data_IF_059453063643
#
_entry.id   IF_059453063643
#
_cell.length_a   1.000
_cell.length_b   1.000
_cell.length_c   1.000
_cell.angle_alpha   90.00
_cell.angle_beta   90.00
_cell.angle_gamma   90.00
#
_symmetry.space_group_name_H-M   'P 1'
#
loop_
_entity.id
_entity.type
_entity.pdbx_description
1 polymer ?
#
# COMPACT_ATOMS: atom_id res chain seq x y z
N UNK A 1 18.32 1.29 -8.18
CA UNK A 1 17.74 0.72 -7.08
C UNK A 1 17.67 1.41 -6.15
N UNK A 2 15.54 1.85 -6.23
CA UNK A 2 14.72 2.72 -5.73
C UNK A 2 13.91 1.98 -4.55
N UNK A 3 13.73 2.36 -3.29
CA UNK A 3 12.54 1.41 -2.74
C UNK A 3 11.20 2.37 -2.27
N UNK A 4 10.21 1.99 -2.76
CA UNK A 4 9.22 2.84 -2.23
C UNK A 4 8.87 2.42 -1.49
N UNK A 5 8.68 2.62 -0.02
CA UNK A 5 7.22 2.34 1.39
C UNK A 5 5.81 2.51 0.80
N UNK A 6 5.16 1.80 0.41
CA UNK A 6 3.74 2.04 0.31
C UNK A 6 2.65 1.78 1.24
N UNK A 7 1.98 2.21 2.23
CA UNK A 7 0.89 2.44 2.81
C UNK A 7 -0.16 3.25 2.97
N UNK A 8 -1.34 3.15 3.85
CA UNK A 8 -2.12 4.33 3.48
C UNK A 8 -3.54 3.17 4.62
N UNK A 9 -4.88 3.94 4.23
CA UNK A 9 -5.93 3.68 5.19
C UNK A 9 -6.52 2.26 5.13
N UNK A 10 -6.85 1.74 6.51
CA UNK A 10 -7.29 0.38 6.07
C UNK A 10 -8.26 0.36 5.53
N UNK A 11 -9.07 -0.84 5.45
CA UNK A 11 -10.57 -0.95 4.79
C UNK A 11 -11.61 -0.55 5.31
N UNK A 12 -11.42 -0.63 6.51
CA UNK A 12 -12.96 -0.16 7.06
C UNK A 12 -12.71 1.20 7.36
N UNK A 13 -11.45 2.08 7.64
CA UNK A 13 -11.02 3.60 7.83
C UNK A 13 -11.69 4.61 6.80
N UNK A 14 -11.13 4.05 5.26
CA UNK A 14 -11.96 4.72 4.00
C UNK A 14 -13.69 3.80 3.65
N UNK A 15 -14.02 2.80 4.66
CA UNK A 15 -15.40 2.98 4.26
C UNK A 15 -15.82 1.54 3.32
N UNK A 16 -14.80 0.54 2.70
CA UNK A 16 -15.13 0.24 1.87
C UNK A 16 -16.14 -1.20 2.60
N UNK A 17 -16.70 -2.03 1.87
CA UNK A 17 -17.50 -2.73 1.99
C UNK A 17 -17.29 -4.69 1.47
N UNK A 18 -16.90 -5.21 1.38
CA UNK A 18 -16.27 -6.73 0.80
C UNK A 18 -15.26 -6.06 -0.08
N UNK A 19 -15.22 -7.47 -0.96
CA UNK A 19 -14.27 -7.15 -2.17
C UNK A 19 -14.59 -6.63 -3.76
N UNK A 20 -15.47 -6.32 -3.94
CA UNK A 20 -16.49 -6.13 -5.10
C UNK A 20 -16.73 -4.59 -4.82
N UNK A 21 -16.47 -3.52 -3.79
CA UNK A 21 -16.77 -2.42 -3.13
C UNK A 21 -16.39 -1.41 -4.31
N UNK A 22 -16.58 -0.82 -5.35
CA UNK A 22 -16.08 0.08 -6.76
C UNK A 22 -14.92 1.38 -5.89
N UNK A 23 -14.58 1.59 -4.89
CA UNK A 23 -13.85 2.36 -4.30
C UNK A 23 -12.80 1.27 -4.23
N UNK A 24 -12.78 0.28 -4.11
CA UNK A 24 -11.73 -0.53 -4.15
C UNK A 24 -10.66 -0.50 -5.24
N UNK A 25 -11.72 -0.66 -6.83
CA UNK A 25 -10.89 -0.62 -7.84
C UNK A 25 -10.10 0.93 -8.18
N UNK A 26 -10.93 2.03 -7.93
CA UNK A 26 -10.38 3.41 -7.82
C UNK A 26 -8.98 3.93 -7.23
N UNK A 27 -9.09 3.02 -5.60
CA UNK A 27 -8.27 2.85 -4.74
C UNK A 27 -6.85 2.15 -5.77
N UNK A 28 -6.87 0.99 -5.95
CA UNK A 28 -6.01 0.72 -6.66
C UNK A 28 -5.58 1.09 -8.21
N UNK A 29 -6.31 1.98 -8.93
CA UNK A 29 -6.08 2.51 -10.08
C UNK A 29 -5.17 3.45 -9.38
N UNK A 30 -5.47 4.53 -8.44
CA UNK A 30 -4.72 5.24 -8.27
C UNK A 30 -2.82 5.11 -8.14
N UNK A 31 -3.34 3.66 -7.27
CA UNK A 31 -1.38 3.12 -6.51
C UNK A 31 -1.34 2.77 -8.14
N UNK A 32 -2.16 2.08 -8.76
CA UNK A 32 -1.05 1.86 -10.29
C UNK A 32 -0.51 3.06 -10.75
N UNK A 33 -1.11 3.97 -10.85
CA UNK A 33 -0.96 4.98 -11.49
C UNK A 33 0.45 6.09 -10.94
N UNK A 34 0.39 5.81 -9.45
CA UNK A 34 1.78 6.38 -8.64
C UNK A 34 2.82 5.70 -8.95
N UNK A 35 2.81 4.62 -8.80
CA UNK A 35 3.52 3.25 -9.18
C UNK A 35 4.24 3.28 -10.54
N UNK A 36 3.40 3.42 -11.46
CA UNK A 36 4.27 4.35 -12.96
C UNK A 36 4.74 5.06 -13.06
N UNK A 37 4.33 6.51 -12.07
CA UNK A 37 5.45 7.44 -12.30
C UNK A 37 6.68 7.29 -11.22
N UNK A 38 6.42 6.46 -10.37
CA UNK A 38 7.90 6.11 -9.53
C UNK A 38 9.07 4.96 -10.33
N UNK A 39 8.22 4.16 -10.95
CA UNK A 39 8.90 2.99 -12.21
C UNK A 39 9.38 3.98 -12.88
N UNK A 40 9.14 4.82 -13.99
CA UNK A 40 9.77 5.90 -14.85
C UNK A 40 10.95 6.59 -14.05
N UNK A 41 10.93 7.00 -12.92
CA UNK A 41 11.85 7.60 -11.91
C UNK A 41 12.81 6.56 -11.47
N UNK A 42 12.51 5.51 -11.62
CA UNK A 42 13.67 3.57 -11.37
C UNK A 42 13.32 3.09 -9.80
N UNK A 43 12.44 3.26 -9.91
CA UNK A 43 11.77 2.00 -8.32
C UNK A 43 11.66 0.76 -9.22
N UNK A 44 12.31 -0.23 -8.44
CA UNK A 44 12.36 -1.85 -8.23
C UNK A 44 11.73 -2.46 -7.43
N UNK A 45 11.61 -1.72 -6.26
CA UNK A 45 11.03 -2.32 -5.03
C UNK A 45 10.17 -1.71 -4.25
N UNK A 46 8.86 -2.66 -4.33
CA UNK A 46 8.15 -1.80 -3.77
C UNK A 46 8.14 -2.34 -1.97
N UNK A 47 8.00 -1.62 -1.20
CA UNK A 47 7.75 -2.47 0.67
C UNK A 47 6.37 -1.96 0.74
N UNK A 48 5.69 -2.84 1.65
CA UNK A 48 4.83 -2.78 2.03
C UNK A 48 4.20 -3.49 3.54
N UNK A 49 3.08 -3.61 4.08
CA UNK A 49 2.74 -4.27 5.24
C UNK A 49 1.77 -5.37 4.73
N UNK A 50 0.73 -6.26 5.78
CA UNK A 50 -0.07 -7.14 5.40
C UNK A 50 -1.25 -6.63 5.52
N UNK A 51 -1.39 -5.62 6.20
CA UNK A 51 -2.44 -5.07 6.97
C UNK A 51 -3.78 -4.69 5.55
N UNK A 52 -4.97 -5.41 6.00
CA UNK A 52 -6.28 -5.58 5.56
C UNK A 52 -6.90 -3.33 5.20
N UNK A 53 -6.53 -3.61 3.38
CA UNK A 53 -6.67 -2.08 2.95
C UNK A 53 -5.75 -1.74 1.79
N UNK A 54 -4.99 -0.71 2.26
CA UNK A 54 -3.80 -0.24 0.83
C UNK A 54 -3.06 -0.82 0.84
N UNK A 55 -2.24 -1.60 2.03
CA UNK A 55 -1.16 -2.39 1.82
C UNK A 55 -1.43 -4.10 1.01
N UNK A 56 -2.42 -4.14 1.50
CA UNK A 56 -2.99 -5.63 0.48
C UNK A 56 -3.31 -5.49 -0.81
N UNK A 57 -3.92 -4.04 -0.91
CA UNK A 57 -4.13 -4.09 -2.65
C UNK A 57 -3.13 -3.65 -3.29
N UNK A 58 -1.95 -2.96 -2.66
CA UNK A 58 -0.75 -2.66 -3.18
C UNK A 58 -0.05 -3.84 -3.70
N UNK A 59 -0.05 -5.14 -2.69
CA UNK A 59 0.72 -6.11 -3.20
C UNK A 59 -0.20 -6.83 -4.57
N UNK A 60 -1.96 -6.97 -4.52
CA UNK A 60 -2.46 -7.15 -6.03
C UNK A 60 -1.96 -6.21 -6.99
N UNK A 61 -1.87 -4.63 -6.96
CA UNK A 61 -1.14 -3.85 -7.88
C UNK A 61 0.20 -4.24 -8.40
N UNK A 62 0.92 -4.45 -7.46
CA UNK A 62 2.14 -5.04 -8.08
C UNK A 62 2.40 -5.83 -9.13
N UNK A 63 1.67 -7.35 -8.30
CA UNK A 63 1.32 -8.48 -9.25
C UNK A 63 1.09 -8.32 -10.43
N UNK A 64 0.09 -7.42 -10.88
CA UNK A 64 -0.62 -6.81 -12.22
C UNK A 64 0.61 -6.29 -12.75
N UNK A 65 1.04 -5.20 -12.48
CA UNK A 65 1.77 -4.43 -12.93
C UNK A 65 3.47 -5.17 -13.75
N UNK A 66 3.72 -6.37 -12.72
CA UNK A 66 4.85 -7.44 -13.28
C UNK A 66 4.82 -7.68 -14.40
N UNK A 67 3.83 -7.47 -15.12
CA UNK A 67 3.78 -8.07 -16.64
C UNK A 67 4.19 -7.14 -17.64
N UNK A 68 4.25 -6.12 -17.02
CA UNK A 68 4.37 -4.67 -18.14
C UNK A 68 5.90 -4.60 -17.79
N UNK A 69 6.18 -4.47 -16.34
CA UNK A 69 7.28 -4.15 -15.63
C UNK A 69 8.19 -5.40 -15.11
N UNK A 70 8.72 -6.51 -15.84
CA UNK A 70 9.44 -7.55 -15.11
C UNK A 70 10.21 -7.37 -13.90
N UNK A 71 10.92 -6.56 -14.06
CA UNK A 71 12.39 -5.84 -12.49
C UNK A 71 11.22 -5.28 -11.12
N UNK A 72 10.03 -5.15 -11.14
CA UNK A 72 9.35 -4.17 -10.38
C UNK A 72 9.03 -5.31 -9.15
N UNK A 73 9.70 -5.14 -7.86
CA UNK A 73 9.71 -6.28 -6.99
C UNK A 73 8.32 -5.79 -5.74
N UNK A 74 8.14 -7.09 -5.09
CA UNK A 74 7.36 -6.25 -4.12
C UNK A 74 7.91 -7.20 -2.57
N UNK A 75 8.02 -6.58 -1.59
CA UNK A 75 8.62 -7.30 0.03
C UNK A 75 7.07 -6.47 0.70
N UNK A 76 6.52 -8.04 1.58
CA UNK A 76 6.12 -7.67 2.29
C UNK A 76 6.69 -7.96 3.93
N UNK A 77 6.67 -6.58 4.97
CA UNK A 77 7.08 -6.37 5.84
C UNK A 77 6.14 -6.79 7.03
N UNK A 78 6.00 -7.30 7.86
CA UNK A 78 5.04 -7.71 8.97
C UNK A 78 5.69 -7.16 10.20
N UNK A 79 5.02 -6.66 11.20
CA UNK A 79 5.50 -5.96 12.51
C UNK A 79 6.03 -7.41 13.48
N UNK A 80 5.23 -8.41 13.25
CA UNK A 80 5.78 -9.10 14.07
C UNK A 80 5.20 -10.65 13.42
N UNK A 81 5.77 -11.78 14.31
CA UNK A 81 5.13 -13.20 14.00
C UNK A 81 3.90 -13.69 14.53
N UNK A 82 3.21 -14.56 13.42
CA UNK A 82 1.84 -14.43 12.97
C UNK A 82 0.94 -13.18 12.93
N UNK A 83 1.29 -12.27 12.33
CA UNK A 83 0.27 -11.80 12.12
C UNK A 83 -1.19 -11.95 11.09
N UNK A 84 -2.05 -11.55 11.36
CA UNK A 84 -3.09 -11.61 10.77
C UNK A 84 -4.42 -13.05 11.46
N UNK A 85 -3.61 -13.64 12.35
CA UNK A 85 -3.82 -15.02 13.14
C UNK A 85 -5.33 -15.01 13.64
N UNK A 86 -5.51 -13.79 14.23
CA UNK A 86 -6.61 -12.99 15.10
C UNK A 86 -7.73 -12.70 13.60
N UNK A 87 -7.62 -12.83 12.67
CA UNK A 87 -8.70 -12.14 11.74
C UNK A 87 -9.42 -12.95 10.93
N UNK A 88 -10.99 -13.25 10.81
CA UNK A 88 -11.66 -14.43 10.33
C UNK A 88 -10.92 -14.54 9.30
N UNK A 89 -11.38 -16.28 8.83
CA UNK A 89 -10.80 -17.28 7.88
C UNK A 89 -10.42 -16.51 6.70
N UNK A 90 -11.33 -16.13 5.55
CA UNK A 90 -11.34 -15.62 4.66
C UNK A 90 -10.20 -13.86 4.24
N UNK A 91 -10.00 -13.73 5.73
CA UNK A 91 -9.12 -12.59 5.40
C UNK A 91 -7.57 -13.36 6.05
N UNK A 92 -7.34 -14.70 6.75
CA UNK A 92 -6.60 -15.01 6.76
C UNK A 92 -5.62 -15.57 5.26
N UNK A 93 -7.02 -16.74 4.89
CA UNK A 93 -6.55 -16.95 3.41
C UNK A 93 -5.75 -16.03 2.36
N UNK A 94 -6.48 -14.47 2.30
CA UNK A 94 -6.20 -13.57 1.46
C UNK A 94 -4.91 -13.07 1.71
N UNK A 95 -4.56 -13.03 3.00
CA UNK A 95 -3.30 -12.54 3.41
C UNK A 95 -2.27 -13.73 3.04
N UNK A 96 -2.88 -15.29 2.96
CA UNK A 96 -1.82 -16.02 2.99
C UNK A 96 -1.66 -16.16 1.12
N UNK A 97 -2.32 -15.69 0.55
CA UNK A 97 -2.08 -15.78 -1.04
C UNK A 97 -1.23 -14.59 -1.43
N UNK A 98 -1.69 -13.48 -0.90
CA UNK A 98 -0.60 -12.41 -1.12
C UNK A 98 0.58 -12.53 -0.79
N UNK A 99 1.19 -13.26 0.49
CA UNK A 99 2.00 -13.57 0.85
C UNK A 99 2.92 -14.32 -0.06
N UNK A 100 1.91 -15.44 -1.15
CA UNK A 100 2.81 -16.44 -2.23
C UNK A 100 3.25 -15.14 -3.21
N UNK A 101 2.26 -14.38 -3.20
CA UNK A 101 2.99 -13.07 -4.40
C UNK A 101 3.84 -12.43 -4.05
N UNK A 102 4.08 -12.23 -3.22
CA UNK A 102 5.11 -11.05 -2.72
C UNK A 102 6.77 -11.95 -2.91
N UNK A 103 7.32 -11.38 -3.53
CA UNK A 103 9.22 -11.57 -3.82
C UNK A 103 9.89 -11.55 -2.29
N UNK A 104 9.35 -11.22 -1.03
CA UNK A 104 9.86 -11.20 -0.37
C UNK A 104 8.96 -11.01 0.97
N UNK A 105 8.59 -11.82 1.48
CA UNK A 105 7.97 -11.28 3.49
C UNK A 105 8.88 -12.04 4.22
N UNK A 106 8.84 -11.23 5.28
CA UNK A 106 9.31 -11.54 6.73
C UNK A 106 8.68 -10.46 7.56
N UNK A 107 9.00 -10.83 8.98
CA UNK A 107 8.61 -10.14 10.06
C UNK A 107 10.05 -9.44 10.59
N UNK A 108 9.79 -8.01 10.74
CA UNK A 108 10.86 -7.28 11.28
C UNK A 108 10.68 -7.81 13.34
N UNK A 109 9.66 -8.58 14.16
CA UNK A 109 9.54 -9.30 14.63
C UNK A 109 9.32 -10.66 15.07
N UNK A 110 10.38 -11.36 15.53
CA UNK A 110 10.18 -13.36 15.09
C UNK A 110 9.70 -13.43 16.24
N UNK A 111 9.03 -12.27 17.08
CA UNK A 111 7.84 -12.94 18.17
C UNK A 111 6.52 -12.70 18.03
N UNK A 112 5.47 -13.26 18.19
CA UNK A 112 4.14 -12.76 18.39
C UNK A 112 3.62 -11.58 18.92
N UNK A 113 3.16 -10.84 18.70
CA UNK A 113 2.65 -9.53 19.39
C UNK A 113 2.41 -9.14 20.86
N UNK A 114 3.55 -8.58 21.45
CA UNK A 114 3.53 -7.87 22.70
C UNK A 114 2.77 -7.24 23.35
N UNK A 115 3.23 -5.69 22.26
CA UNK A 115 2.96 -4.13 22.10
C UNK A 115 3.35 -3.37 20.84
N UNK A 116 2.78 -2.40 21.63
CA UNK A 116 2.94 -1.20 20.73
C UNK A 116 4.74 -0.82 19.82
N UNK A 117 5.16 -1.08 20.92
CA UNK A 117 6.74 -0.92 20.55
C UNK A 117 7.12 -1.97 19.12
N UNK A 118 6.74 -2.70 18.80
CA UNK A 118 6.93 -3.55 17.74
C UNK A 118 6.35 -2.93 16.58
N UNK A 119 5.46 -2.22 16.84
CA UNK A 119 4.57 -1.15 15.47
C UNK A 119 5.49 0.04 15.38
N UNK A 120 6.02 0.23 16.45
CA UNK A 120 7.18 1.44 16.03
C UNK A 120 8.25 0.98 15.78
N UNK A 121 8.68 -0.08 16.06
CA UNK A 121 10.36 -0.96 15.50
C UNK A 121 9.83 -0.82 14.00
N UNK A 122 8.59 -1.63 13.41
CA UNK A 122 8.03 -1.62 12.20
C UNK A 122 8.30 -0.53 11.51
N UNK A 123 7.88 0.64 11.85
CA UNK A 123 7.82 1.59 11.26
C UNK A 123 9.28 2.54 10.96
N UNK A 124 10.24 2.19 11.88
CA UNK A 124 11.04 3.14 12.12
C UNK A 124 12.14 2.39 11.17
N UNK A 125 11.79 0.41 11.03
CA UNK A 125 12.50 -0.67 9.56
C UNK A 125 12.10 0.08 8.16
N UNK A 126 10.78 0.16 8.14
CA UNK A 126 10.67 0.78 6.80
C UNK A 126 11.12 2.50 6.22
N UNK A 127 10.82 3.44 7.30
CA UNK A 127 12.20 4.27 7.05
C UNK A 127 13.35 4.43 6.84
N UNK A 128 14.18 3.12 7.40
CA UNK A 128 15.37 3.07 7.36
C UNK A 128 15.88 2.23 5.86
N UNK A 129 14.75 1.69 5.71
CA UNK A 129 15.45 0.60 4.50
C UNK A 129 14.41 1.07 2.67
N UNK A 130 13.50 1.95 2.99
CA UNK A 130 13.07 2.84 1.63
C UNK A 130 13.48 4.27 1.66
N UNK A 131 13.30 4.39 0.43
CA UNK A 131 14.55 5.66 -0.19
C UNK A 131 12.90 7.11 -0.13
N UNK A 132 11.47 6.51 -0.11
CA UNK A 132 10.22 7.29 -0.38
C UNK A 132 9.88 6.96 0.26
N UNK A 133 7.92 7.56 0.25
CA UNK A 133 6.67 6.71 0.73
C UNK A 133 6.04 7.22 -0.45
N UNK A 134 4.62 6.53 -0.53
CA UNK A 134 3.67 6.70 -1.17
C UNK A 134 2.34 6.30 0.02
N UNK A 135 1.95 7.17 0.24
CA UNK A 135 0.78 7.35 1.45
C UNK A 135 -0.96 7.96 0.61
N UNK A 136 -1.93 6.70 0.54
CA UNK A 136 -3.51 7.08 0.33
C UNK A 136 -3.54 7.20 1.70
N UNK A 137 -3.76 8.48 2.29
CA UNK A 137 -4.43 9.26 3.69
C UNK A 137 -4.73 10.57 2.84
N UNK A 138 -5.39 10.79 3.74
CA UNK A 138 -5.99 12.42 3.79
C UNK A 138 -6.23 12.67 5.05
N UNK A 139 -5.23 14.19 5.38
CA UNK A 139 -4.70 14.55 6.68
C UNK A 139 -5.89 15.40 7.63
N UNK A 140 -7.19 15.25 6.46
CA UNK A 140 -8.10 15.77 7.43
C UNK A 140 -9.11 15.24 8.35
N UNK A 141 -8.80 13.68 7.94
CA UNK A 141 -9.42 12.33 8.75
C UNK A 141 -8.51 12.08 9.82
N UNK A 142 -9.09 12.03 10.89
CA UNK A 142 -8.16 10.98 11.84
C UNK A 142 -7.89 9.08 11.80
N UNK A 143 -7.19 8.95 11.54
CA UNK A 143 -7.23 7.46 11.04
C UNK A 143 -5.70 7.00 11.90
N UNK A 144 -5.62 5.16 11.68
CA UNK A 144 -4.58 4.63 12.50
C UNK A 144 -3.22 5.23 11.18
N UNK A 145 -3.60 5.14 10.13
CA UNK A 145 -2.69 6.04 9.15
C UNK A 145 -1.51 7.12 9.38
N UNK A 146 -2.30 7.97 10.37
CA UNK A 146 -2.13 9.40 10.98
C UNK A 146 -0.39 8.66 11.76
N UNK A 147 -0.56 7.92 12.51
CA UNK A 147 0.72 7.37 13.07
C UNK A 147 1.96 7.29 11.63
N UNK A 148 1.32 6.86 10.35
CA UNK A 148 2.61 6.41 9.70
C UNK A 148 3.30 8.01 8.90
N UNK A 149 1.84 8.87 8.47
CA UNK A 149 1.59 10.19 8.22
C UNK A 149 3.21 10.77 9.10
N UNK A 150 2.99 11.00 10.68
CA UNK A 150 3.50 11.70 11.39
C UNK A 150 5.29 11.27 11.44
N UNK A 151 5.60 9.73 11.47
CA UNK A 151 6.96 9.64 11.28
C UNK A 151 7.47 9.53 9.81
N UNK A 152 6.38 9.93 9.07
CA UNK A 152 7.77 10.41 7.61
C UNK A 152 7.81 11.35 7.73
N UNK A 153 6.94 12.44 8.16
CA UNK A 153 6.86 13.76 8.38
C UNK A 153 8.40 14.59 9.20
N UNK A 154 8.71 13.34 10.43
CA UNK A 154 9.45 13.95 11.55
C UNK A 154 10.58 13.23 10.43
N UNK A 155 10.82 12.08 9.76
CA UNK A 155 11.48 11.65 8.65
C UNK A 155 12.79 13.05 8.04
N UNK A 156 11.57 13.95 7.04
CA UNK A 156 12.14 14.82 6.16
C UNK A 156 12.34 15.62 6.53
N UNK A 157 12.17 16.30 8.32
CA UNK A 157 12.76 17.29 8.56
C UNK A 157 14.34 16.77 9.69
N UNK A 158 14.76 15.42 9.41
CA UNK A 158 15.97 15.39 9.19
C UNK A 158 16.82 14.97 8.11
N UNK A 159 15.97 14.38 6.54
CA UNK A 159 16.55 14.13 5.84
C UNK A 159 15.93 14.15 4.49
N UNK A 160 16.44 14.70 3.47
CA UNK A 160 15.71 13.93 1.89
C UNK A 160 15.30 12.76 2.14
N UNK A 161 13.40 12.77 2.11
CA UNK A 161 12.41 11.97 1.79
C UNK A 161 11.31 11.84 1.31
N UNK A 162 10.95 11.82 0.30
CA UNK A 162 9.82 12.08 -0.43
C UNK A 162 8.81 11.55 0.13
N UNK A 163 7.62 12.25 0.15
CA UNK A 163 6.08 11.43 0.14
C UNK A 163 5.34 12.11 -0.86
N UNK A 164 4.71 10.99 -1.64
CA UNK A 164 3.97 11.25 -2.35
C UNK A 164 2.39 11.10 -1.88
N UNK A 165 1.68 11.96 -1.23
CA UNK A 165 0.06 11.65 -0.73
C UNK A 165 -0.83 11.73 -1.64
N UNK A 166 -1.72 10.49 -1.61
CA UNK A 166 -2.96 10.61 -2.67
C UNK A 166 -4.13 10.50 -1.65
N UNK A 167 -4.79 12.04 -1.19
CA UNK A 167 -5.75 12.40 -0.70
C UNK A 167 -6.76 11.93 -0.87
N UNK A 168 -8.46 12.72 -0.64
CA UNK A 168 -9.97 12.34 -1.00
C UNK A 168 -10.00 12.90 -2.48
N UNK A 169 -9.00 13.99 -2.30
CA UNK A 169 -9.55 15.13 -4.01
C UNK A 169 -8.82 14.33 -4.68
N UNK A 170 -7.58 13.77 -4.86
CA UNK A 170 -6.71 12.80 -5.59
C UNK A 170 -7.64 12.04 -6.34
N UNK A 171 -8.36 11.10 -5.04
CA UNK A 171 -9.01 10.04 -4.95
C UNK A 171 -10.05 10.31 -6.26
N UNK A 172 -10.84 11.18 -6.07
CA UNK A 172 -11.74 11.76 -6.96
C UNK A 172 -10.87 12.08 -8.52
N UNK A 173 -10.21 12.44 -8.56
CA UNK A 173 -10.06 12.79 -9.69
C UNK A 173 -9.25 11.40 -10.48
N UNK A 174 -8.78 10.82 -9.62
CA UNK A 174 -8.98 9.28 -10.51
C UNK A 174 -10.05 8.12 -10.69
N UNK A 175 -10.95 8.71 -9.63
CA UNK A 175 -12.61 8.10 -10.17
C UNK A 175 -13.04 8.61 -11.17
N UNK A 176 -12.70 9.90 -11.40
CA UNK A 176 -13.04 10.36 -12.81
C UNK A 176 -12.24 9.80 -14.13
N UNK A 177 -11.22 9.88 -13.65
CA UNK A 177 -10.35 9.32 -14.85
C UNK A 177 -10.48 7.88 -15.02
N UNK A 178 -10.61 6.96 -13.72
CA UNK A 178 -11.33 5.81 -13.80
C UNK A 178 -12.35 5.13 -14.84
N UNK A 179 -13.43 6.56 -14.75
CA UNK A 179 -14.70 6.34 -15.27
C UNK A 179 -14.70 6.39 -16.67
N UNK A 180 -14.28 7.22 -16.69
CA UNK A 180 -14.02 8.03 -18.59
C UNK A 180 -13.07 6.53 -18.80
N UNK A 181 -11.84 5.98 -18.77
CA UNK A 181 -11.18 4.85 -19.20
C UNK A 181 -12.06 3.65 -19.48
N UNK A 182 -12.92 3.35 -18.29
CA UNK A 182 -14.03 2.16 -18.73
C UNK A 182 -15.01 2.17 -19.79
N UNK A 183 -15.77 3.77 -19.78
CA UNK A 183 -16.48 4.29 -20.68
C UNK A 183 -16.54 4.00 -22.26
N UNK A 184 -15.00 4.38 -22.45
CA UNK A 184 -14.87 4.54 -23.71
C UNK A 184 -14.06 2.88 -24.38
N UNK A 185 -13.97 1.98 -23.49
CA UNK A 185 -13.36 0.47 -23.44
C UNK A 185 -14.95 -0.10 -23.55
N UNK A 186 -16.05 0.18 -22.96
CA UNK A 186 -17.10 -0.36 -23.62
C UNK A 186 -17.74 0.49 -24.57
N UNK A 187 -17.74 1.74 -25.37
CA UNK A 187 -18.13 2.49 -26.42
C UNK A 187 -17.50 2.00 -27.35
N UNK A 188 -16.53 1.00 -27.41
CA UNK A 188 -16.30 0.47 -28.58
C UNK A 188 -16.22 -1.20 -28.90
N UNK A 189 -17.44 -1.55 -27.86
CA UNK A 189 -17.80 -2.98 -28.12
C UNK A 189 -18.74 -3.67 -29.25
N UNK A 190 -19.90 -2.48 -29.55
CA UNK A 190 -20.90 -2.13 -30.36
C UNK A 190 -20.76 -2.04 -31.58
#
# INVERSE_FOLDING_TARGET
MSRLWVTGYRSYEIGTFGDKDPKIEVIKYAIKCALKDEIERGLEWVITGGQLGVEQWTVAVVDELKSEFPNLKVAMMLPFKDFGNQWADNNQEKLKLLRAKSDFVDSVSNIPYEGPRQLQNYQKFMLEHTDAALLIYDTEFEAKTTFDYNIIKNKQEQAPYPLTLVDMLNLQDYATEYEELNSEKHGFSE
#
